data_IF_125843921233
#
_entry.id   IF_125843921233
#
_cell.length_a   1.000
_cell.length_b   1.000
_cell.length_c   1.000
_cell.angle_alpha   90.00
_cell.angle_beta   90.00
_cell.angle_gamma   90.00
#
_symmetry.space_group_name_H-M   'P 1'
#
loop_
_entity.id
_entity.type
_entity.pdbx_description
1 polymer ?
#
# COMPACT_ATOMS: atom_id res chain seq x y z
N UNK A 1 -10.00 -4.46 -3.00
CA UNK A 1 -8.54 -4.40 -2.35
C UNK A 1 -7.59 -4.32 -3.59
N UNK A 2 -6.93 -3.49 -3.69
CA UNK A 2 -6.02 -3.58 -5.12
C UNK A 2 -4.82 -3.85 -4.36
N UNK A 3 -4.39 -5.14 -4.89
CA UNK A 3 -2.49 -5.74 -4.16
C UNK A 3 -1.37 -4.77 -5.19
N UNK A 4 -0.86 -3.86 -4.89
CA UNK A 4 0.41 -2.77 -5.39
C UNK A 4 1.64 -3.38 -4.60
N UNK A 5 2.68 -3.79 -5.56
CA UNK A 5 4.10 -4.60 -5.63
C UNK A 5 4.75 -3.41 -5.56
N UNK A 6 5.83 -3.02 -4.57
CA UNK A 6 6.91 -2.03 -5.00
C UNK A 6 8.16 -2.98 -5.71
N UNK A 7 8.40 -2.06 -6.98
CA UNK A 7 9.52 -2.86 -7.75
C UNK A 7 10.86 -2.93 -7.21
N UNK A 8 11.21 -1.99 -6.29
CA UNK A 8 12.22 -2.02 -4.81
C UNK A 8 12.12 -2.81 -4.01
N UNK A 9 11.39 -2.68 -3.21
CA UNK A 9 10.55 -3.37 -1.92
C UNK A 9 9.84 -4.63 -1.85
N UNK A 10 10.13 -5.62 -1.01
CA UNK A 10 9.56 -6.89 -0.54
C UNK A 10 8.46 -6.82 -0.06
N UNK A 11 7.94 -6.18 0.08
CA UNK A 11 6.28 -5.66 0.45
C UNK A 11 4.67 -5.59 -0.52
N UNK A 12 3.83 -6.14 0.24
CA UNK A 12 2.67 -5.77 -0.79
C UNK A 12 1.40 -4.90 0.01
N UNK A 13 1.18 -3.97 -0.53
CA UNK A 13 0.14 -2.83 -0.21
C UNK A 13 -1.15 -3.13 -0.77
N UNK A 14 -2.35 -3.29 0.31
CA UNK A 14 -3.71 -3.67 0.39
C UNK A 14 -4.48 -2.75 0.34
N UNK A 15 -4.80 -1.88 -0.73
CA UNK A 15 -5.52 -0.71 -0.25
C UNK A 15 -7.21 -1.01 -0.38
N UNK A 16 -7.96 -0.24 0.10
CA UNK A 16 -8.91 0.16 0.20
C UNK A 16 -9.35 1.50 -0.55
N UNK A 17 -9.55 2.14 -1.72
CA UNK A 17 -9.68 3.36 -1.89
C UNK A 17 -11.11 4.06 -1.56
N UNK A 18 -12.15 3.24 -1.47
CA UNK A 18 -13.77 3.56 -0.33
C UNK A 18 -12.76 3.99 1.25
N UNK A 19 -12.51 3.58 1.66
CA UNK A 19 -11.73 3.91 2.86
C UNK A 19 -10.41 4.54 3.40
N UNK A 20 -9.97 4.56 1.90
CA UNK A 20 -8.51 5.02 2.20
C UNK A 20 -7.25 4.21 3.60
N UNK A 21 -7.58 2.96 3.35
CA UNK A 21 -7.08 2.22 3.96
C UNK A 21 -6.17 1.58 3.77
N UNK A 22 -4.92 1.55 3.69
CA UNK A 22 -3.80 0.70 3.25
C UNK A 22 -3.14 -0.19 4.56
N UNK A 23 -2.87 -0.99 3.79
CA UNK A 23 -2.17 -2.36 5.19
C UNK A 23 -0.99 -2.89 3.86
N UNK A 24 0.03 -2.95 4.75
CA UNK A 24 1.20 -3.82 4.31
C UNK A 24 1.39 -5.26 4.93
N UNK A 25 2.31 -6.04 4.00
CA UNK A 25 2.79 -6.96 4.69
C UNK A 25 4.02 -7.09 3.91
N UNK A 26 4.86 -7.88 4.69
CA UNK A 26 6.28 -8.96 3.89
C UNK A 26 5.05 -9.77 2.65
N UNK A 27 6.73 -10.02 2.17
CA UNK A 27 6.17 -10.94 0.87
C UNK A 27 5.65 -12.66 1.32
N UNK A 28 6.41 -12.42 2.06
CA UNK A 28 6.09 -13.60 3.29
C UNK A 28 4.41 -13.71 3.71
N UNK A 29 4.07 -12.82 3.99
CA UNK A 29 2.24 -12.42 4.63
C UNK A 29 2.51 -11.70 5.82
N UNK A 30 3.84 -11.75 6.74
CA UNK A 30 3.61 -10.86 7.49
C UNK A 30 3.49 -9.67 7.62
N UNK A 31 2.69 -9.35 8.91
CA UNK A 31 1.67 -7.78 8.72
C UNK A 31 3.34 -6.71 9.20
N UNK A 32 3.23 -5.50 8.76
CA UNK A 32 3.96 -4.43 8.54
C UNK A 32 3.81 -3.67 9.26
N UNK A 33 2.48 -2.85 8.78
CA UNK A 33 1.92 -1.45 9.26
C UNK A 33 0.39 -1.31 8.63
N UNK A 34 -0.55 -0.79 9.57
CA UNK A 34 -1.75 -0.10 8.40
C UNK A 34 -1.95 1.03 8.91
N UNK A 35 -2.80 2.11 7.93
CA UNK A 35 -3.12 3.06 7.91
C UNK A 35 -3.91 3.90 7.42
N UNK A 36 -4.57 4.76 7.25
CA UNK A 36 -5.26 5.60 6.53
C UNK A 36 -4.18 6.76 5.63
N UNK A 37 -4.41 6.20 4.37
CA UNK A 37 -3.76 7.37 3.37
C UNK A 37 -4.38 8.45 3.27
N UNK A 38 -3.17 10.00 3.12
CA UNK A 38 -3.45 11.11 2.54
C UNK A 38 -4.14 10.99 1.18
N UNK A 39 -5.10 11.80 0.77
CA UNK A 39 -5.09 11.69 -0.91
C UNK A 39 -3.62 11.91 -1.84
N UNK A 40 -2.36 12.54 -0.94
CA UNK A 40 -1.77 12.03 -2.09
C UNK A 40 -0.88 10.76 -2.16
N UNK A 41 -0.55 10.24 -0.57
CA UNK A 41 -0.33 8.50 -0.29
C UNK A 41 -1.12 7.58 -1.36
N UNK A 42 -2.24 8.17 -1.52
CA UNK A 42 -3.30 7.37 -2.32
C UNK A 42 -2.68 7.57 -3.74
N UNK A 43 -2.61 8.68 -4.35
CA UNK A 43 -2.43 8.77 -5.67
C UNK A 43 -0.58 8.15 -5.95
N UNK A 44 0.17 8.56 -4.76
CA UNK A 44 1.34 7.58 -5.08
C UNK A 44 1.51 6.41 -4.92
N UNK A 45 0.89 5.57 -4.12
CA UNK A 45 0.45 4.36 -3.96
C UNK A 45 -0.20 3.85 -5.37
N UNK A 46 -1.12 4.31 -5.87
CA UNK A 46 -1.82 4.00 -7.23
C UNK A 46 -0.51 4.29 -8.62
N UNK A 47 -0.06 5.44 -8.53
CA UNK A 47 0.92 5.66 -9.51
C UNK A 47 2.01 5.66 -9.61
N UNK A 48 3.13 5.34 -8.48
CA UNK A 48 3.97 4.54 -8.01
C UNK A 48 4.44 3.55 -7.78
N UNK A 49 3.80 2.77 -6.93
CA UNK A 49 3.68 1.66 -6.23
C UNK A 49 4.12 1.80 -4.75
N UNK A 50 4.12 2.82 -4.31
CA UNK A 50 4.77 3.25 -3.28
C UNK A 50 4.20 4.32 -2.93
N UNK A 51 4.36 4.42 -1.06
CA UNK A 51 4.17 5.68 -0.34
C UNK A 51 5.21 6.71 -0.02
N UNK A 52 4.81 7.75 -0.57
CA UNK A 52 6.12 9.05 -0.25
C UNK A 52 5.64 9.88 1.22
#
# INVERSE_FOLDING_TARGET
MKVVSNPGGRSYHYYNPETKLNVMTKTDGNFISGWKLSDTQSSDLIGNGNVF
#
